data_IF_574756746838
#
_entry.id   IF_574756746838
#
_cell.length_a   1.000
_cell.length_b   1.000
_cell.length_c   1.000
_cell.angle_alpha   90.00
_cell.angle_beta   90.00
_cell.angle_gamma   90.00
#
_symmetry.space_group_name_H-M   'P 1'
#
loop_
_entity.id
_entity.type
_entity.pdbx_description
1 polymer ?
#
# COMPACT_ATOMS: atom_id res chain seq x y z
N UNK A 1 -5.42 26.78 -17.15
CA UNK A 1 -5.74 27.14 -15.53
C UNK A 1 -4.76 25.79 -15.40
N UNK A 2 -4.27 26.04 -14.07
CA UNK A 2 -3.64 24.50 -13.51
C UNK A 2 -4.76 24.09 -12.67
N UNK A 3 -4.81 22.38 -13.25
CA UNK A 3 -6.12 21.74 -12.36
C UNK A 3 -5.12 20.60 -11.52
N UNK A 4 -5.16 20.74 -10.35
CA UNK A 4 -4.58 19.90 -9.28
C UNK A 4 -5.59 19.04 -8.49
N UNK A 5 -5.62 17.51 -9.01
CA UNK A 5 -6.47 16.27 -8.97
C UNK A 5 -5.62 15.46 -7.65
N UNK A 6 -5.75 15.71 -6.40
CA UNK A 6 -5.27 14.79 -5.55
C UNK A 6 -6.47 13.75 -5.07
N UNK A 7 -5.52 12.46 -5.52
CA UNK A 7 -6.57 11.31 -4.60
C UNK A 7 -5.43 10.70 -3.64
N UNK A 8 -6.27 10.79 -2.44
CA UNK A 8 -6.03 9.90 -1.14
C UNK A 8 -6.50 8.64 -1.16
N UNK A 9 -5.65 7.21 -1.35
CA UNK A 9 -6.27 5.87 -1.48
C UNK A 9 -5.60 4.99 0.36
N UNK A 10 -6.79 4.77 0.55
CA UNK A 10 -5.99 4.01 1.83
C UNK A 10 -6.90 2.87 2.16
N UNK A 11 -5.77 1.52 2.30
CA UNK A 11 -6.55 0.31 2.05
C UNK A 11 -6.23 -0.43 3.65
N UNK A 12 -6.78 -0.79 3.99
CA UNK A 12 -6.91 -1.97 5.07
C UNK A 12 -7.00 -3.43 4.80
N UNK A 13 -5.96 -4.28 5.59
CA UNK A 13 -6.15 -5.57 5.47
C UNK A 13 -5.39 -6.00 4.21
N UNK A 14 -4.78 -5.37 3.32
CA UNK A 14 -3.97 -5.39 2.08
C UNK A 14 -3.80 -6.83 1.73
N UNK A 15 -3.46 -7.44 2.50
CA UNK A 15 -2.77 -8.50 2.80
C UNK A 15 -3.90 -10.07 2.92
N UNK A 16 -4.08 -11.19 2.53
CA UNK A 16 -4.85 -11.95 3.29
C UNK A 16 -3.80 -12.99 3.54
N UNK A 17 -4.79 -13.65 4.20
CA UNK A 17 -3.28 -14.60 5.23
C UNK A 17 -2.33 -15.35 4.91
N UNK A 18 -2.43 -15.60 3.15
CA UNK A 18 -1.20 -16.35 2.43
C UNK A 18 -0.43 -15.18 2.10
N UNK A 19 -0.55 -13.96 1.67
CA UNK A 19 0.27 -12.83 1.76
C UNK A 19 0.91 -12.18 2.72
N UNK A 20 0.20 -12.15 3.97
CA UNK A 20 1.01 -12.20 5.20
C UNK A 20 1.86 -13.13 5.94
N UNK A 21 1.58 -14.47 5.52
CA UNK A 21 2.36 -15.85 6.25
C UNK A 21 3.86 -14.89 5.24
N UNK A 22 3.43 -14.84 3.86
CA UNK A 22 4.53 -14.71 2.34
C UNK A 22 5.37 -13.53 3.41
N UNK A 23 5.00 -12.35 3.67
CA UNK A 23 5.53 -10.97 4.03
C UNK A 23 5.96 -11.18 5.24
N UNK A 24 5.78 -11.99 6.31
CA UNK A 24 5.90 -12.06 7.70
C UNK A 24 7.12 -13.13 7.63
N UNK A 25 7.49 -13.61 6.24
CA UNK A 25 8.90 -14.53 6.06
C UNK A 25 9.91 -13.19 5.67
N UNK A 26 9.24 -12.36 4.74
CA UNK A 26 10.46 -11.78 4.40
C UNK A 26 11.27 -10.53 5.08
N UNK A 27 12.50 -10.74 4.74
CA UNK A 27 13.62 -9.13 5.57
C UNK A 27 13.10 -8.02 5.49
N UNK A 28 13.49 -6.48 5.99
CA UNK A 28 12.77 -5.87 5.79
C UNK A 28 13.81 -4.97 4.76
N UNK A 29 14.38 -5.57 4.44
CA UNK A 29 15.03 -5.01 2.64
C UNK A 29 13.82 -6.00 1.48
N UNK A 30 13.46 -6.82 1.39
CA UNK A 30 12.73 -7.61 0.89
C UNK A 30 11.30 -6.80 0.68
N UNK A 31 10.77 -6.50 1.93
CA UNK A 31 9.53 -6.01 2.10
C UNK A 31 9.66 -4.63 1.65
N UNK A 32 10.64 -4.03 1.85
CA UNK A 32 10.32 -2.56 1.47
C UNK A 32 10.99 -2.07 -0.46
N UNK A 33 11.32 -3.44 -1.05
CA UNK A 33 11.49 -3.97 -2.34
C UNK A 33 10.56 -4.14 -2.83
N UNK A 34 9.30 -4.98 -2.05
CA UNK A 34 8.08 -4.96 -2.46
C UNK A 34 6.75 -4.39 -2.78
N UNK A 35 6.85 -3.27 -1.41
CA UNK A 35 5.83 -1.93 -1.14
C UNK A 35 6.46 -0.61 -2.63
N UNK A 36 7.81 -1.19 -3.10
CA UNK A 36 8.60 -0.11 -3.93
C UNK A 36 7.87 -0.68 -5.27
N UNK A 37 6.99 -2.04 -5.49
CA UNK A 37 6.58 -2.56 -6.61
C UNK A 37 5.39 -2.17 -6.64
N UNK A 38 4.46 -2.26 -5.32
CA UNK A 38 3.07 -1.80 -5.14
C UNK A 38 3.31 -0.33 -5.80
N UNK A 39 3.97 0.45 -5.16
CA UNK A 39 3.95 2.08 -5.92
C UNK A 39 3.98 2.51 -7.39
N UNK A 40 5.05 1.59 -8.02
CA UNK A 40 4.99 1.25 -9.02
C UNK A 40 3.81 1.35 -9.73
N UNK A 41 2.98 -0.30 -9.08
CA UNK A 41 1.69 -0.42 -10.07
C UNK A 41 0.83 0.91 -9.84
N UNK A 42 0.09 1.36 -8.74
CA UNK A 42 -0.48 2.10 -8.37
C UNK A 42 0.05 2.93 -9.46
N UNK A 43 0.81 3.93 -9.58
CA UNK A 43 1.78 4.73 -10.26
C UNK A 43 1.00 4.58 -11.82
N UNK A 44 1.29 3.28 -11.93
CA UNK A 44 0.90 3.12 -13.60
C UNK A 44 -0.15 3.20 -14.06
N UNK A 45 -1.44 2.24 -12.97
CA UNK A 45 -2.84 2.97 -12.78
C UNK A 45 -3.19 3.72 -13.46
N UNK A 46 -2.69 4.74 -12.47
CA UNK A 46 -3.03 6.32 -12.30
C UNK A 46 -2.32 6.78 -14.26
N UNK A 47 -1.64 6.59 -14.39
CA UNK A 47 -0.81 7.10 -15.50
C UNK A 47 -1.64 6.97 -16.81
N UNK A 48 -2.23 5.18 -16.70
CA UNK A 48 -3.19 4.69 -18.20
C UNK A 48 -4.33 5.52 -18.15
N UNK A 49 -4.71 6.09 -17.02
CA UNK A 49 -6.20 6.64 -16.54
C UNK A 49 -6.56 7.84 -17.00
N UNK A 50 -5.43 8.85 -16.04
CA UNK A 50 -5.44 9.80 -16.16
C UNK A 50 -5.07 11.01 -17.39
N UNK A 51 -4.15 10.15 -18.54
CA UNK A 51 -3.47 10.95 -19.62
C UNK A 51 -2.75 12.55 -19.00
N UNK A 52 -1.87 12.19 -17.57
CA UNK A 52 -1.36 13.44 -16.88
C UNK A 52 -0.09 13.39 -17.28
N UNK A 53 0.40 14.73 -16.91
CA UNK A 53 1.87 15.47 -17.25
C UNK A 53 2.57 14.63 -16.30
N UNK A 54 1.95 14.31 -14.65
CA UNK A 54 2.50 14.72 -13.28
C UNK A 54 1.91 14.17 -12.59
N UNK A 55 2.25 12.92 -11.80
CA UNK A 55 1.59 12.42 -10.75
C UNK A 55 2.33 12.06 -9.67
N UNK A 56 1.82 12.18 -8.49
CA UNK A 56 2.01 12.20 -7.21
C UNK A 56 1.48 10.81 -6.36
N UNK A 57 1.75 9.99 -6.54
CA UNK A 57 1.63 8.27 -5.33
C UNK A 57 2.54 8.59 -4.58
N UNK A 58 1.66 8.68 -3.29
CA UNK A 58 2.01 8.47 -1.27
C UNK A 58 1.64 7.29 -1.09
N UNK A 59 2.59 5.84 -1.04
CA UNK A 59 1.85 4.91 -0.20
C UNK A 59 3.15 4.96 1.04
N UNK A 60 2.13 4.44 2.00
CA UNK A 60 2.30 4.05 3.43
C UNK A 60 2.05 2.73 3.78
N UNK A 61 2.73 1.73 4.58
CA UNK A 61 2.57 0.70 5.31
C UNK A 61 2.94 0.48 6.22
N UNK A 62 1.84 0.39 6.89
CA UNK A 62 1.42 0.28 8.73
C UNK A 62 1.36 -1.07 9.64
N UNK A 63 1.84 -1.82 9.75
CA UNK A 63 1.97 -2.79 10.59
C UNK A 63 0.70 -2.52 11.68
N UNK A 64 -0.17 -3.07 11.87
CA UNK A 64 -1.63 -2.45 12.42
C UNK A 64 -1.65 -4.17 14.10
N UNK A 65 -0.99 -4.07 15.10
CA UNK A 65 -0.64 -4.96 15.66
C UNK A 65 -2.55 -4.92 16.14
N UNK A 66 -2.82 -6.47 15.50
CA UNK A 66 -4.11 -7.05 16.02
C UNK A 66 -4.39 -7.27 17.47
N UNK A 67 -5.92 -5.91 17.30
CA UNK A 67 -6.51 -5.90 19.02
C UNK A 67 -6.61 -7.46 19.65
N UNK A 68 -5.29 -7.80 20.63
CA UNK A 68 -5.85 -8.87 21.83
C UNK A 68 -6.74 -8.40 22.50
N UNK A 69 -8.36 -8.77 21.71
CA UNK A 69 -9.33 -8.85 22.50
C UNK A 69 -9.08 -9.31 23.81
N UNK A 70 -9.08 -8.77 25.48
CA UNK A 70 -9.39 -9.24 26.55
C UNK A 70 -10.08 -10.60 26.36
N UNK A 71 -9.62 -11.65 26.15
CA UNK A 71 -11.10 -12.78 26.71
C UNK A 71 -11.72 -12.63 27.88
N UNK A 72 -12.68 -12.16 28.45
CA UNK A 72 -13.65 -12.20 29.75
C UNK A 72 -13.29 -13.26 30.09
N UNK A 73 -12.79 -13.77 31.13
CA UNK A 73 -12.57 -14.27 32.01
C UNK A 73 -13.83 -14.40 33.43
#
# INVERSE_FOLDING_TARGET
>A
MKHVLIVEVTTKDVFDAEMEEIYAVLTPEQRAERIGVMKAEVVQLFADELDSEEITVTVRVEEIPEEVTPNER
#
